data_IF_798426844076
#
_entry.id   IF_798426844076
#
_cell.length_a   1.000
_cell.length_b   1.000
_cell.length_c   1.000
_cell.angle_alpha   90.00
_cell.angle_beta   90.00
_cell.angle_gamma   90.00
#
_symmetry.space_group_name_H-M   'P 1'
#
loop_
_entity.id
_entity.type
_entity.pdbx_description
1 polymer ?
#
# COMPACT_ATOMS: atom_id res chain seq x y z
N UNK A 1 -25.40 23.71 -23.62
CA UNK A 1 -26.15 22.50 -23.22
C UNK A 1 -25.19 21.38 -24.53
N UNK A 2 -23.55 21.56 -24.70
CA UNK A 2 -22.86 21.25 -25.36
C UNK A 2 -22.16 19.95 -24.46
N UNK A 3 -22.35 19.85 -23.21
CA UNK A 3 -21.51 18.89 -22.47
C UNK A 3 -21.65 17.76 -22.30
N UNK A 4 -22.82 17.19 -23.00
CA UNK A 4 -23.30 16.05 -22.29
C UNK A 4 -23.23 14.97 -23.56
N UNK A 5 -22.72 15.68 -24.65
CA UNK A 5 -22.36 15.01 -25.90
C UNK A 5 -21.41 14.14 -25.92
N UNK A 6 -20.22 14.84 -25.09
CA UNK A 6 -18.76 14.58 -25.01
C UNK A 6 -18.33 13.67 -23.99
N UNK A 7 -19.53 13.68 -23.31
CA UNK A 7 -19.06 12.28 -22.08
C UNK A 7 -19.95 11.30 -22.44
N UNK A 8 -20.74 10.93 -23.65
CA UNK A 8 -21.30 10.06 -23.83
C UNK A 8 -20.66 9.18 -24.81
N UNK A 9 -20.03 10.28 -25.54
CA UNK A 9 -18.89 9.86 -26.77
C UNK A 9 -17.72 9.15 -25.95
N UNK A 10 -17.32 9.72 -24.95
CA UNK A 10 -16.42 9.21 -24.69
C UNK A 10 -16.33 7.60 -23.43
N UNK A 11 -17.42 7.48 -23.17
CA UNK A 11 -18.09 6.28 -22.49
C UNK A 11 -18.64 5.64 -23.58
N UNK A 12 -18.72 5.28 -25.07
CA UNK A 12 -18.56 4.64 -25.88
C UNK A 12 -17.50 3.84 -26.91
N UNK A 13 -16.52 4.83 -26.48
CA UNK A 13 -15.14 5.05 -26.69
C UNK A 13 -14.00 4.27 -26.14
N UNK A 14 -14.58 3.62 -24.73
CA UNK A 14 -14.26 2.44 -23.81
C UNK A 14 -13.84 1.47 -24.58
N UNK A 15 -13.03 1.77 -25.85
CA UNK A 15 -12.61 -0.36 -25.76
C UNK A 15 -12.15 -1.09 -25.19
N UNK A 16 -12.17 -2.11 -24.76
CA UNK A 16 -11.03 -3.58 -24.17
C UNK A 16 -10.00 -3.15 -25.17
N UNK A 17 -9.07 -2.35 -26.00
CA UNK A 17 -7.95 -1.92 -26.68
C UNK A 17 -7.67 -0.91 -26.03
N UNK A 18 -8.25 -0.23 -25.04
CA UNK A 18 -7.74 1.20 -24.69
C UNK A 18 -6.09 0.99 -24.18
N UNK A 19 -5.37 1.88 -24.65
CA UNK A 19 -4.10 1.81 -23.72
C UNK A 19 -3.83 1.53 -22.09
N UNK A 20 -4.62 2.68 -21.51
CA UNK A 20 -4.96 2.80 -20.51
C UNK A 20 -5.51 1.11 -19.64
N UNK A 21 -6.36 0.30 -20.48
CA UNK A 21 -6.73 -1.20 -19.56
C UNK A 21 -5.93 -1.69 -19.58
N UNK A 22 -5.18 -1.90 -21.33
CA UNK A 22 -3.92 -3.07 -21.36
C UNK A 22 -2.71 -2.87 -20.41
N UNK A 23 -2.61 -1.24 -19.96
CA UNK A 23 -1.80 -1.45 -19.46
C UNK A 23 -1.79 -1.12 -17.97
N UNK A 24 -3.20 -1.28 -17.38
CA UNK A 24 -3.38 -2.38 -16.41
C UNK A 24 -3.65 -3.69 -16.22
N UNK A 25 -4.17 -4.41 -17.37
CA UNK A 25 -3.84 -5.34 -17.46
C UNK A 25 -2.25 -6.22 -17.28
N UNK A 26 -1.54 -5.46 -18.12
CA UNK A 26 0.08 -5.62 -17.92
C UNK A 26 0.53 -5.62 -16.72
N UNK A 27 0.11 -4.38 -15.78
CA UNK A 27 0.39 -4.56 -14.19
C UNK A 27 0.36 -5.56 -13.23
N UNK A 28 -1.29 -5.83 -13.54
CA UNK A 28 -2.02 -7.17 -12.96
C UNK A 28 -0.67 -8.53 -13.41
N UNK A 29 -0.74 -8.88 -14.59
CA UNK A 29 0.36 -9.67 -14.73
C UNK A 29 1.69 -10.07 -14.11
N UNK A 30 2.10 -9.00 -14.32
CA UNK A 30 3.42 -8.94 -13.93
C UNK A 30 3.37 -8.53 -12.65
N UNK A 31 2.70 -8.47 -11.55
CA UNK A 31 2.72 -8.48 -10.05
C UNK A 31 2.42 -10.04 -9.85
N UNK A 32 1.28 -10.32 -10.64
CA UNK A 32 1.41 -12.20 -9.38
C UNK A 32 2.46 -12.63 -9.14
N UNK A 33 3.66 -13.15 -10.24
CA UNK A 33 4.05 -13.90 -9.87
C UNK A 33 4.85 -13.52 -8.52
N UNK A 34 5.05 -11.92 -7.72
CA UNK A 34 5.42 -11.10 -7.71
C UNK A 34 4.91 -11.62 -5.87
N UNK A 35 3.71 -11.18 -5.81
CA UNK A 35 2.74 -11.99 -4.90
C UNK A 35 2.76 -13.37 -4.39
N UNK A 36 2.63 -13.81 -4.95
CA UNK A 36 3.11 -15.24 -4.76
C UNK A 36 4.10 -15.62 -4.20
N UNK A 37 5.51 -15.42 -4.20
CA UNK A 37 6.62 -15.29 -3.77
C UNK A 37 6.76 -14.83 -2.19
N UNK A 38 5.70 -13.76 -1.92
CA UNK A 38 5.74 -12.56 -1.36
C UNK A 38 5.24 -13.11 -0.19
N UNK A 39 4.53 -14.27 0.68
CA UNK A 39 3.31 -14.44 1.33
C UNK A 39 2.73 -13.27 2.20
N UNK A 40 4.23 -12.35 2.70
CA UNK A 40 4.34 -11.15 3.59
C UNK A 40 4.34 -9.62 3.03
N UNK A 41 4.15 -9.86 1.49
CA UNK A 41 4.39 -8.48 0.73
C UNK A 41 6.18 -8.05 0.61
N UNK A 42 6.00 -6.96 0.30
CA UNK A 42 7.10 -6.06 -0.23
C UNK A 42 6.97 -4.95 0.29
N UNK A 43 5.69 -4.68 1.69
CA UNK A 43 6.19 -3.31 2.47
C UNK A 43 5.63 -2.06 1.64
N UNK A 44 4.84 -1.09 2.37
CA UNK A 44 4.48 0.12 1.65
C UNK A 44 5.44 0.43 0.48
N UNK A 45 4.95 0.87 -0.97
CA UNK A 45 5.79 1.24 -1.89
C UNK A 45 6.82 0.24 -2.54
N UNK A 46 6.62 -1.29 -2.07
CA UNK A 46 7.40 -2.23 -2.60
C UNK A 46 7.40 -2.13 -3.94
N UNK A 47 6.27 -2.35 -4.63
CA UNK A 47 5.60 -2.49 -5.88
C UNK A 47 6.76 -1.37 -6.49
N UNK A 48 6.65 -0.33 -6.19
CA UNK A 48 7.13 1.04 -6.54
C UNK A 48 8.86 1.23 -7.42
N UNK A 49 9.22 0.63 -5.97
CA UNK A 49 10.94 0.27 -6.03
C UNK A 49 11.35 -1.09 -6.60
N UNK A 50 10.55 -2.22 -6.92
CA UNK A 50 10.82 -3.16 -7.09
C UNK A 50 10.45 -3.64 -8.58
N UNK A 51 9.53 -2.88 -9.21
CA UNK A 51 8.65 -3.40 -10.62
C UNK A 51 9.82 -3.34 -11.61
N UNK A 52 11.26 -2.45 -12.00
CA UNK A 52 12.03 -2.72 -12.64
C UNK A 52 12.83 -4.05 -13.07
N UNK A 53 12.26 -4.87 -11.46
CA UNK A 53 12.77 -6.53 -11.59
C UNK A 53 11.91 -7.40 -12.28
N UNK A 54 11.08 -6.90 -11.89
CA UNK A 54 9.50 -8.13 -12.83
C UNK A 54 9.26 -7.82 -13.79
N UNK A 55 9.09 -6.07 -14.01
CA UNK A 55 8.06 -5.30 -15.24
C UNK A 55 8.71 -6.45 -16.77
N UNK A 56 7.41 -6.52 -17.56
CA UNK A 56 7.98 -7.07 -19.06
C UNK A 56 7.64 -6.09 -19.91
N UNK A 57 7.06 -4.78 -19.80
CA UNK A 57 7.07 -3.78 -20.77
C UNK A 57 7.36 -2.61 -20.26
N UNK A 58 7.44 -1.41 -21.00
CA UNK A 58 7.76 0.10 -20.45
C UNK A 58 6.94 0.79 -19.74
N UNK A 59 7.17 0.90 -18.60
CA UNK A 59 6.00 1.68 -17.52
C UNK A 59 6.75 2.42 -16.19
N UNK A 60 6.41 2.72 -15.63
CA UNK A 60 6.46 3.17 -14.46
C UNK A 60 5.24 4.03 -14.09
N UNK A 61 4.93 3.29 -12.68
CA UNK A 61 3.85 3.64 -11.82
C UNK A 61 4.10 3.39 -10.62
N UNK A 62 3.43 4.25 -9.80
CA UNK A 62 3.64 4.23 -8.12
C UNK A 62 2.28 2.84 -7.88
N UNK A 63 1.23 2.46 -8.32
CA UNK A 63 0.33 1.68 -7.77
C UNK A 63 -0.29 0.63 -8.81
N UNK A 64 -0.02 -0.60 -8.45
CA UNK A 64 -1.02 -1.59 -9.25
C UNK A 64 -2.08 -1.49 -10.16
N UNK A 65 -3.05 -0.39 -9.74
CA UNK A 65 -4.23 0.02 -9.76
C UNK A 65 -5.26 -0.96 -9.90
N UNK A 66 -5.37 -1.47 -8.89
CA UNK A 66 -6.39 -2.81 -8.20
C UNK A 66 -5.99 -2.73 -6.48
N UNK A 67 -6.91 -2.25 -5.74
CA UNK A 67 -6.48 -2.53 -4.27
C UNK A 67 -6.01 -4.19 -3.91
N UNK A 68 -6.92 -4.67 -4.42
CA UNK A 68 -6.48 -6.11 -4.10
C UNK A 68 -5.63 -6.63 -4.43
N UNK A 69 -4.63 -6.39 -5.22
CA UNK A 69 -3.48 -6.74 -5.94
C UNK A 69 -2.39 -5.80 -5.10
N UNK A 70 -2.89 -4.68 -4.59
CA UNK A 70 -1.91 -3.67 -4.54
C UNK A 70 -1.77 -3.95 -2.95
N UNK A 71 -2.84 -4.02 -1.77
CA UNK A 71 -2.60 -4.98 -0.90
C UNK A 71 -1.59 -6.43 -0.71
N UNK A 72 -2.08 -7.59 -1.91
CA UNK A 72 -1.58 -8.60 -1.80
C UNK A 72 0.05 -8.38 -2.08
N UNK A 73 0.48 -6.99 -2.66
CA UNK A 73 1.83 -7.18 -2.87
C UNK A 73 2.52 -6.01 -2.15
N UNK A 74 2.01 -5.23 -1.00
CA UNK A 74 2.33 -4.46 0.13
C UNK A 74 2.67 -5.56 1.23
N UNK A 75 1.07 -6.18 1.90
CA UNK A 75 0.95 -6.71 3.19
C UNK A 75 1.63 -7.98 3.13
N UNK A 76 1.10 -8.62 1.25
CA UNK A 76 1.09 -10.40 1.03
C UNK A 76 0.11 -10.39 1.08
N UNK A 77 -0.54 -11.92 0.57
CA UNK A 77 -1.80 -12.52 -0.18
C UNK A 77 -2.44 -12.42 1.36
N UNK A 78 -1.41 -13.22 2.57
CA UNK A 78 -2.49 -14.01 3.64
C UNK A 78 -3.44 -12.88 4.21
N UNK A 79 -2.91 -11.68 4.85
CA UNK A 79 -3.51 -10.56 5.41
C UNK A 79 -4.77 -9.96 4.25
N UNK A 80 -4.17 -10.49 3.29
CA UNK A 80 -5.31 -9.61 1.75
C UNK A 80 -6.34 -10.54 1.87
N UNK A 81 -6.13 -11.69 2.02
CA UNK A 81 -7.46 -12.84 1.51
C UNK A 81 -8.26 -12.92 3.26
N UNK A 82 -7.64 -12.67 4.39
CA UNK A 82 -8.11 -12.51 5.68
C UNK A 82 -9.18 -11.03 5.58
N UNK A 83 -8.53 -9.48 4.37
CA UNK A 83 -9.56 -8.57 4.62
C UNK A 83 -10.32 -8.53 3.45
N UNK A 84 -10.25 -9.41 2.46
CA UNK A 84 -11.43 -9.71 1.41
C UNK A 84 -12.00 -10.12 1.80
N UNK A 85 -12.33 -11.38 2.62
CA UNK A 85 -13.01 -12.00 3.60
C UNK A 85 -13.93 -11.54 4.57
N UNK A 86 -13.25 -10.45 5.41
CA UNK A 86 -13.98 -9.66 6.14
C UNK A 86 -14.86 -8.94 4.98
N UNK A 87 -14.63 -8.27 3.94
CA UNK A 87 -15.44 -7.26 3.50
C UNK A 87 -16.88 -8.34 2.43
N UNK A 88 -16.45 -9.37 1.96
CA UNK A 88 -17.07 -10.38 1.08
C UNK A 88 -18.21 -10.68 2.30
N UNK A 89 -17.87 -10.79 3.38
CA UNK A 89 -18.85 -11.71 4.66
C UNK A 89 -19.79 -9.99 5.37
N UNK A 90 -18.96 -9.10 5.33
CA UNK A 90 -20.12 -7.76 5.82
C UNK A 90 -21.18 -7.59 4.57
N UNK A 91 -20.37 -7.74 3.42
CA UNK A 91 -21.38 -7.43 2.08
C UNK A 91 -22.33 -8.31 2.21
N UNK A 92 -22.31 -9.99 2.39
CA UNK A 92 -23.24 -10.99 1.85
C UNK A 92 -24.26 -11.28 3.61
N UNK A 93 -23.58 -10.51 4.69
CA UNK A 93 -24.23 -10.11 6.00
C UNK A 93 -25.99 -9.67 5.77
N UNK A 94 -27.12 -10.51 6.16
CA UNK A 94 -28.06 -10.08 5.64
C UNK A 94 -29.06 -8.83 6.96
N UNK A 95 -27.82 -8.38 8.02
CA UNK A 95 -28.69 -7.21 8.38
C UNK A 95 -27.78 -6.26 8.07
N UNK A 96 -26.84 -6.45 7.24
CA UNK A 96 -26.39 -5.16 6.70
C UNK A 96 -27.28 -4.22 6.61
N UNK A 97 -27.64 -2.94 6.93
CA UNK A 97 -28.10 -2.11 6.39
C UNK A 97 -28.37 -1.93 4.44
N UNK A 98 -29.41 -1.85 3.95
CA UNK A 98 -28.80 -1.30 1.96
C UNK A 98 -28.06 -0.36 2.02
N UNK A 99 -28.30 0.78 2.49
CA UNK A 99 -27.12 2.22 2.34
C UNK A 99 -25.46 1.51 2.23
N UNK A 100 -25.46 0.98 3.39
CA UNK A 100 -24.37 0.49 3.48
C UNK A 100 -23.94 -0.27 2.83
N UNK A 101 -24.52 -1.58 2.31
CA UNK A 101 -24.40 -2.75 1.52
C UNK A 101 -23.90 -1.95 -0.08
N UNK A 102 -24.89 -0.85 -0.36
CA UNK A 102 -24.29 -0.33 -1.84
C UNK A 102 -23.72 0.26 -1.68
N UNK A 103 -22.89 1.02 -0.25
CA UNK A 103 -21.61 2.39 -0.05
C UNK A 103 -20.56 1.02 -0.49
N UNK A 104 -20.34 -0.10 0.49
CA UNK A 104 -19.47 -0.81 0.62
C UNK A 104 -19.55 -1.36 -0.88
N UNK A 105 -20.19 -2.39 -1.52
CA UNK A 105 -20.54 -2.53 -3.17
C UNK A 105 -19.63 -1.48 -3.65
N UNK A 106 -20.00 -0.45 -4.02
CA UNK A 106 -19.75 1.11 -4.75
C UNK A 106 -18.25 0.98 -4.22
N UNK A 107 -17.84 0.80 -3.39
CA UNK A 107 -16.29 0.85 -2.76
C UNK A 107 -15.28 -0.22 -3.40
N UNK A 108 -15.97 -1.18 -2.98
CA UNK A 108 -14.89 -2.46 -3.72
C UNK A 108 -15.12 -2.98 -5.14
N UNK A 109 -16.12 -2.46 -5.57
CA UNK A 109 -16.00 -1.97 -7.07
C UNK A 109 -15.15 -1.22 -7.61
N UNK A 110 -14.96 -0.04 -7.28
CA UNK A 110 -14.08 1.04 -7.89
C UNK A 110 -12.72 0.74 -7.51
N UNK A 111 -12.52 0.32 -6.55
CA UNK A 111 -11.05 -0.26 -5.83
C UNK A 111 -10.56 -1.70 -6.42
N UNK A 112 -10.90 -2.36 -7.30
CA UNK A 112 -10.71 -3.47 -8.48
C UNK A 112 -10.31 -2.52 -9.66
N UNK A 113 -10.53 -1.39 -10.07
CA UNK A 113 -10.25 -0.42 -11.41
C UNK A 113 -8.72 0.28 -10.75
N UNK A 114 -9.27 0.77 -9.46
CA UNK A 114 -8.06 1.77 -8.97
C UNK A 114 -7.84 1.76 -8.08
N UNK A 115 -6.99 2.70 -7.36
CA UNK A 115 -5.95 2.76 -5.72
C UNK A 115 -6.54 3.54 -5.10
N UNK A 116 -8.16 3.38 -4.58
CA UNK A 116 -8.68 4.23 -4.05
C UNK A 116 -8.26 3.85 -2.52
N UNK A 117 -8.20 3.19 -1.78
CA UNK A 117 -7.70 3.00 -0.37
C UNK A 117 -6.54 3.59 -0.04
N UNK A 118 -6.10 4.26 -1.05
CA UNK A 118 -4.81 4.84 -0.97
C UNK A 118 -4.94 6.03 -0.57
N UNK A 119 -5.94 6.59 -0.25
CA UNK A 119 -6.86 7.83 0.11
C UNK A 119 -7.74 7.21 1.26
N UNK A 120 -6.87 8.17 2.36
CA UNK A 120 -7.33 8.17 3.68
C UNK A 120 -9.05 8.20 4.58
N UNK A 121 -9.24 9.37 3.19
CA UNK A 121 -10.88 9.44 3.19
C UNK A 121 -11.72 8.47 2.78
N UNK A 122 -11.42 7.75 1.76
CA UNK A 122 -12.21 6.42 1.45
C UNK A 122 -12.08 5.20 2.49
N UNK A 123 -10.57 5.03 2.86
CA UNK A 123 -10.59 4.40 3.88
C UNK A 123 -10.99 4.38 5.24
N UNK A 124 -11.29 5.15 5.43
CA UNK A 124 -12.37 5.82 6.48
C UNK A 124 -13.52 5.39 6.19
N UNK A 125 -13.85 5.94 5.35
CA UNK A 125 -15.81 5.71 4.61
C UNK A 125 -15.93 4.03 4.55
N UNK A 126 -14.99 3.09 3.87
CA UNK A 126 -14.51 2.26 4.28
C UNK A 126 -15.02 1.55 5.53
N UNK A 127 -13.92 2.14 6.43
CA UNK A 127 -14.38 1.31 7.81
C UNK A 127 -15.34 1.57 8.46
N UNK A 128 -15.79 2.64 8.64
CA UNK A 128 -17.25 3.07 8.94
C UNK A 128 -18.40 1.89 8.26
N UNK A 129 -18.09 1.49 7.17
CA UNK A 129 -19.18 0.46 6.92
C UNK A 129 -19.24 -0.76 7.27
N UNK A 130 -18.15 -1.58 7.98
CA UNK A 130 -17.83 -2.09 8.42
C UNK A 130 -18.36 -2.37 9.88
N UNK A 131 -19.03 -1.68 10.40
CA UNK A 131 -19.97 -1.52 12.13
C UNK A 131 -19.84 -3.08 11.95
N UNK A 132 -19.23 -3.00 13.55
CA UNK A 132 -19.27 -4.42 14.54
C UNK A 132 -20.20 -4.85 15.04
N UNK A 133 -21.35 -3.98 15.00
CA UNK A 133 -22.60 -4.22 15.79
C UNK A 133 -22.80 -5.53 15.79
N UNK A 134 -22.86 -6.45 14.68
CA UNK A 134 -23.32 -7.75 14.47
C UNK A 134 -22.12 -8.98 15.42
N UNK A 135 -21.11 -8.47 15.65
CA UNK A 135 -20.23 -9.13 16.42
C UNK A 135 -20.80 -9.63 18.16
N UNK A 136 -20.94 -10.68 18.10
CA UNK A 136 -20.92 -11.21 19.71
C UNK A 136 -19.92 -10.36 20.14
N UNK A 137 -20.45 -9.59 21.17
CA UNK A 137 -19.08 -9.12 22.19
C UNK A 137 -18.40 -9.66 22.70
N UNK A 138 -17.59 -9.93 22.41
CA UNK A 138 -16.17 -10.79 22.96
C UNK A 138 -15.77 -9.50 23.97
N UNK A 139 -16.32 -9.34 25.09
CA UNK A 139 -16.80 -8.82 26.04
C UNK A 139 -15.03 -9.57 26.61
N UNK A 140 -13.92 -8.78 26.42
CA UNK A 140 -12.53 -9.31 26.72
C UNK A 140 -12.93 -8.93 28.09
N UNK A 141 -12.68 -9.41 29.20
CA UNK A 141 -12.42 -9.03 30.37
C UNK A 141 -10.79 -8.70 30.95
N UNK A 142 -10.67 -7.36 29.84
CA UNK A 142 -9.10 -6.68 30.62
C UNK A 142 -8.97 -6.72 31.56
N UNK A 143 -8.33 -7.33 32.60
CA UNK A 143 -7.89 -7.03 33.57
C UNK A 143 -6.98 -5.53 33.19
N UNK A 144 -7.48 -5.03 34.18
CA UNK A 144 -7.33 -3.38 34.66
C UNK A 144 -5.85 -3.25 34.06
N UNK A 145 -5.55 -2.85 32.94
CA UNK A 145 -4.07 -2.68 32.57
C UNK A 145 -3.33 -1.79 33.77
N UNK A 146 -2.02 -2.56 33.55
CA UNK A 146 -1.59 -1.81 34.76
C UNK A 146 -0.64 -0.74 34.26
N UNK A 147 -1.35 0.63 34.79
CA UNK A 147 -1.09 1.97 34.23
C UNK A 147 0.45 2.27 33.59
N UNK A 148 1.37 1.63 34.87
CA UNK A 148 2.99 1.69 34.40
C UNK A 148 3.00 1.19 32.79
N UNK A 149 2.54 -0.29 32.69
CA UNK A 149 2.87 -0.70 31.34
C UNK A 149 2.53 -0.01 30.23
N UNK A 150 1.32 0.80 30.30
CA UNK A 150 0.66 1.35 29.40
C UNK A 150 1.71 2.71 29.20
N UNK A 151 1.40 3.46 29.90
CA UNK A 151 2.55 4.27 30.09
C UNK A 151 3.96 3.95 29.61
N UNK A 152 4.50 3.10 29.51
CA UNK A 152 5.81 2.77 29.29
C UNK A 152 5.63 1.98 27.64
N UNK A 153 4.86 1.77 27.38
CA UNK A 153 4.32 1.26 26.30
C UNK A 153 4.02 2.50 24.75
N UNK A 154 3.38 3.19 25.64
CA UNK A 154 2.98 4.55 24.88
C UNK A 154 4.23 5.54 24.95
N UNK A 155 5.01 5.66 25.99
CA UNK A 155 6.34 5.86 25.82
C UNK A 155 7.40 5.52 24.63
N UNK A 156 7.37 4.27 24.58
CA UNK A 156 8.31 3.92 23.93
C UNK A 156 7.86 3.64 22.33
N UNK A 157 6.36 3.55 21.92
CA UNK A 157 5.77 3.99 21.08
C UNK A 157 5.98 5.59 20.47
N UNK A 158 5.64 6.51 20.92
CA UNK A 158 6.49 7.63 20.72
C UNK A 158 7.57 7.78 20.45
N UNK A 159 8.67 7.09 21.55
CA UNK A 159 10.34 7.48 20.98
C UNK A 159 10.36 6.76 19.59
N UNK A 160 9.54 5.55 19.08
CA UNK A 160 10.26 4.80 18.21
C UNK A 160 9.17 5.81 16.56
N UNK A 161 8.17 6.41 17.33
CA UNK A 161 7.70 7.19 16.20
C UNK A 161 8.42 8.87 16.44
N UNK A 162 9.12 9.51 17.32
CA UNK A 162 9.97 10.37 16.91
C UNK A 162 11.08 10.21 16.23
N UNK A 163 11.98 8.82 16.68
CA UNK A 163 12.83 8.49 15.98
C UNK A 163 12.92 8.38 14.09
N UNK A 164 11.90 7.90 13.93
CA UNK A 164 11.41 7.22 12.47
C UNK A 164 10.75 9.23 11.98
N UNK A 165 9.95 9.90 12.82
CA UNK A 165 9.93 11.04 11.86
C UNK A 165 11.62 11.60 12.04
N UNK A 166 11.85 11.84 12.72
CA UNK A 166 13.73 12.47 12.48
C UNK A 166 13.88 12.45 11.49
N UNK A 167 14.01 10.78 10.92
CA UNK A 167 14.74 10.09 10.00
C UNK A 167 14.13 10.89 8.57
N UNK A 168 12.96 10.78 8.58
CA UNK A 168 11.78 11.11 7.60
C UNK A 168 11.91 12.86 7.40
N UNK A 169 12.18 13.44 8.86
CA UNK A 169 12.62 14.70 8.25
C UNK A 169 13.63 15.34 7.69
N UNK A 170 14.74 14.21 8.02
CA UNK A 170 16.23 14.69 7.69
C UNK A 170 15.95 14.45 6.01
N UNK A 171 15.35 13.41 5.48
CA UNK A 171 14.94 13.27 4.33
C UNK A 171 14.32 14.51 3.57
N UNK A 172 13.63 14.83 4.13
CA UNK A 172 12.23 15.93 3.50
C UNK A 172 13.67 17.14 3.58
N UNK A 173 14.01 17.47 4.33
CA UNK A 173 15.61 18.73 4.63
C UNK A 173 16.44 17.88 3.53
N UNK A 174 16.65 17.30 2.73
CA UNK A 174 17.42 16.67 2.10
C UNK A 174 18.62 16.50 2.41
N UNK A 175 18.67 16.12 3.57
CA UNK A 175 19.97 16.27 4.34
C UNK A 175 19.80 13.91 4.10
N UNK A 176 20.14 13.56 2.91
CA UNK A 176 20.19 12.15 2.94
C UNK A 176 21.06 11.43 3.80
N UNK A 177 22.17 11.74 4.03
CA UNK A 177 23.40 11.33 5.07
C UNK A 177 22.92 11.13 6.38
N UNK A 178 21.79 12.00 6.79
CA UNK A 178 21.56 12.05 8.39
C UNK A 178 20.13 10.47 8.21
N UNK A 179 19.70 10.92 7.38
CA UNK A 179 18.42 10.40 6.95
C UNK A 179 18.43 8.87 6.92
N UNK A 180 19.64 8.82 5.83
CA UNK A 180 20.29 7.14 5.78
C UNK A 180 20.91 6.59 6.90
N UNK A 181 21.34 7.38 7.91
CA UNK A 181 22.30 6.98 8.90
C UNK A 181 21.50 6.73 10.45
N UNK A 182 20.20 7.62 10.30
CA UNK A 182 19.40 7.23 11.40
C UNK A 182 18.41 5.77 11.28
N UNK A 183 18.39 5.62 9.83
CA UNK A 183 16.85 5.09 9.27
C UNK A 183 17.80 4.52 8.27
N UNK A 184 18.59 3.24 8.26
CA UNK A 184 19.16 3.03 6.98
C UNK A 184 18.51 1.66 5.90
N UNK A 185 17.44 1.68 6.40
CA UNK A 185 16.33 0.85 5.50
C UNK A 185 15.59 1.88 4.29
N UNK A 186 15.62 3.39 4.85
CA UNK A 186 15.41 4.57 4.26
C UNK A 186 15.48 4.44 2.97
N UNK A 187 14.70 3.68 1.47
CA UNK A 187 15.74 3.94 0.18
C UNK A 187 15.75 5.13 -0.34
N UNK A 188 14.92 5.99 -0.36
CA UNK A 188 15.12 6.88 -1.25
C UNK A 188 16.48 7.52 -1.22
N UNK A 189 16.82 8.00 0.36
CA UNK A 189 18.02 8.36 0.85
C UNK A 189 18.54 7.74 0.11
N UNK A 190 19.02 6.69 0.73
CA UNK A 190 20.05 5.43 0.11
C UNK A 190 20.28 5.93 -1.28
N UNK A 191 19.09 6.06 -2.17
CA UNK A 191 19.56 5.80 -3.61
C UNK A 191 19.71 7.13 -3.90
N UNK A 192 19.56 8.42 -3.36
CA UNK A 192 20.08 9.45 -3.55
C UNK A 192 21.72 9.64 -3.45
N UNK A 193 22.18 8.86 -1.96
CA UNK A 193 23.57 8.39 -1.94
C UNK A 193 24.11 7.50 -2.75
N UNK A 194 23.64 7.09 -3.46
CA UNK A 194 24.41 5.86 -4.68
C UNK A 194 24.70 6.50 -5.73
N UNK A 195 23.58 7.62 -6.10
CA UNK A 195 23.78 8.00 -7.18
C UNK A 195 24.83 9.51 -7.20
N UNK A 196 25.68 9.74 -6.37
CA UNK A 196 26.07 10.76 -5.52
C UNK A 196 27.48 10.30 -5.69
N UNK A 197 27.64 8.62 -5.71
CA UNK A 197 28.93 8.23 -5.13
C UNK A 197 29.81 8.85 -6.05
N UNK A 198 31.12 9.07 -5.72
CA UNK A 198 32.01 9.54 -6.73
C UNK A 198 32.93 8.62 -7.26
N UNK A 199 33.43 6.98 -6.81
CA UNK A 199 34.11 6.30 -6.91
C UNK A 199 32.85 5.39 -7.22
N UNK A 200 33.03 4.12 -8.74
CA UNK A 200 32.79 2.87 -8.62
C UNK A 200 32.84 1.60 -7.49
N UNK A 201 34.07 2.06 -6.35
CA UNK A 201 33.87 0.83 -5.14
C UNK A 201 33.20 1.52 -4.14
N UNK A 202 32.94 2.55 -4.27
CA UNK A 202 31.78 3.46 -3.34
C UNK A 202 30.07 3.33 -3.37
N UNK A 203 30.49 3.26 -4.88
CA UNK A 203 28.76 2.76 -5.60
C UNK A 203 28.75 1.29 -5.43
N UNK A 204 29.90 0.39 -5.67
CA UNK A 204 29.14 -1.18 -5.20
C UNK A 204 28.85 -0.74 -3.71
N UNK A 205 29.54 -0.69 -2.75
CA UNK A 205 29.40 -1.10 -1.56
C UNK A 205 27.72 -0.33 -1.13
N UNK A 206 27.63 0.47 -1.51
CA UNK A 206 26.23 1.72 -1.03
C UNK A 206 24.92 0.65 -2.19
N UNK A 207 24.97 0.03 -3.29
CA UNK A 207 24.41 -0.95 -3.82
C UNK A 207 24.43 -2.39 -3.46
N UNK A 208 25.37 -2.64 -2.76
CA UNK A 208 25.38 -4.34 -2.04
C UNK A 208 24.51 -3.85 -0.69
N UNK A 209 24.83 -2.88 -0.16
CA UNK A 209 24.18 -2.19 1.52
C UNK A 209 22.84 -2.33 0.84
N UNK A 210 21.84 -1.27 -0.23
CA UNK A 210 20.79 -1.56 -0.13
C UNK A 210 20.16 -2.70 -0.75
N UNK A 211 20.79 -3.86 -1.50
CA UNK A 211 20.31 -4.93 -1.78
C UNK A 211 20.15 -6.21 -0.76
N UNK A 212 20.98 -6.03 -0.14
CA UNK A 212 21.11 -7.01 1.23
C UNK A 212 20.12 -6.38 2.32
N UNK A 213 19.18 -5.66 2.09
CA UNK A 213 18.41 -5.10 3.09
C UNK A 213 16.89 -5.05 2.18
N UNK A 214 17.02 -4.92 0.82
CA UNK A 214 15.90 -4.97 -0.24
C UNK A 214 15.89 -6.19 -0.85
N UNK A 215 15.80 -7.71 -0.57
CA UNK A 215 15.80 -8.83 -1.49
C UNK A 215 14.82 -8.61 -2.48
N UNK A 216 13.93 -7.87 -2.79
CA UNK A 216 13.01 -7.93 -3.85
C UNK A 216 13.39 -6.91 -4.41
N UNK A 217 14.23 -6.01 -4.60
CA UNK A 217 15.39 -4.96 -5.80
C UNK A 217 15.84 -5.71 -6.47
N UNK A 218 16.53 -7.04 -5.81
CA UNK A 218 17.39 -7.67 -6.45
C UNK A 218 16.85 -8.43 -7.58
#
# INVERSE_FOLDING_TARGET
ITGNQDTIGRFLTISLESSTLMGRLLYYRDVLPVILKHPFGLGYMGYYYAQGGFQTGVYATKFVHNELLQFAVDVGWIPTLLFAFALLRRLLARKTPAMQRMLLFAICAHSMLDFDLQFLSIFFVLFLTMDPEEGKEIVWQWKKPNRRALFLSAGALAAVCLYLGAALFAGYRKNDALAARLYPGYTPSQLVLLAGAQTPQEAQARADKILSRNESIA
#
